data_IF_131407602340
#
_entry.id   IF_131407602340
#
_cell.length_a   1.000
_cell.length_b   1.000
_cell.length_c   1.000
_cell.angle_alpha   90.00
_cell.angle_beta   90.00
_cell.angle_gamma   90.00
#
_symmetry.space_group_name_H-M   'P 1'
#
loop_
_entity.id
_entity.type
_entity.pdbx_description
1 polymer ?
#
# COMPACT_ATOMS: atom_id res chain seq x y z
N UNK A 1 22.82 -8.34 4.96
CA UNK A 1 22.81 -9.58 5.54
C UNK A 1 21.67 -9.86 5.19
N UNK A 2 21.72 -11.40 4.31
CA UNK A 2 20.26 -12.18 3.80
C UNK A 2 19.85 -12.76 5.05
N UNK A 3 18.52 -12.38 5.44
CA UNK A 3 17.96 -13.70 7.09
C UNK A 3 17.08 -14.58 5.86
N UNK A 4 18.02 -15.60 6.18
CA UNK A 4 17.55 -16.88 5.43
C UNK A 4 16.67 -17.76 6.07
N UNK A 5 15.27 -17.96 5.61
CA UNK A 5 14.18 -18.40 5.91
C UNK A 5 14.58 -20.02 6.07
N UNK A 6 14.17 -20.74 7.75
CA UNK A 6 14.22 -22.14 7.49
C UNK A 6 13.07 -22.73 6.75
N UNK A 7 12.49 -21.93 5.91
CA UNK A 7 11.53 -22.69 5.24
C UNK A 7 12.05 -23.10 3.97
N UNK A 8 11.79 -24.22 3.47
CA UNK A 8 12.55 -24.72 1.90
C UNK A 8 11.94 -23.58 0.91
N UNK A 9 12.85 -23.50 0.28
CA UNK A 9 12.62 -22.40 -1.05
C UNK A 9 11.93 -23.47 -2.45
N UNK A 10 10.98 -22.82 -3.19
CA UNK A 10 9.71 -23.48 -3.80
C UNK A 10 10.26 -23.00 -5.47
N UNK A 11 10.80 -23.57 -6.62
CA UNK A 11 10.93 -23.15 -8.00
C UNK A 11 10.55 -23.55 -9.32
N UNK A 12 11.10 -23.20 -10.52
CA UNK A 12 10.37 -23.89 -11.64
C UNK A 12 11.32 -23.06 -12.62
N UNK A 13 11.90 -24.02 -13.57
CA UNK A 13 13.01 -23.46 -14.89
C UNK A 13 14.51 -23.17 -14.83
N UNK A 14 15.13 -22.97 -15.98
CA UNK A 14 16.80 -23.12 -15.59
C UNK A 14 17.56 -23.33 -14.19
N UNK A 15 17.07 -24.60 -14.22
CA UNK A 15 16.45 -24.05 -12.15
C UNK A 15 18.03 -24.69 -11.75
N UNK A 16 18.55 -25.68 -12.48
CA UNK A 16 19.66 -26.65 -12.02
C UNK A 16 20.79 -25.90 -11.33
N UNK A 17 21.16 -25.10 -12.27
CA UNK A 17 22.09 -24.57 -11.88
C UNK A 17 21.93 -23.34 -10.75
N UNK A 18 20.72 -22.58 -10.14
CA UNK A 18 20.66 -22.08 -9.09
C UNK A 18 20.24 -22.41 -8.19
N UNK A 19 19.47 -23.43 -8.15
CA UNK A 19 19.69 -24.59 -7.06
C UNK A 19 20.94 -25.18 -6.52
N UNK A 20 21.53 -25.50 -7.44
CA UNK A 20 22.91 -25.95 -7.03
C UNK A 20 23.58 -24.97 -6.24
N UNK A 21 23.74 -23.89 -6.51
CA UNK A 21 24.53 -22.72 -5.94
C UNK A 21 23.80 -22.54 -4.93
N UNK A 22 22.63 -22.30 -4.41
CA UNK A 22 21.52 -22.06 -3.10
C UNK A 22 21.96 -23.39 -2.24
N UNK A 23 22.02 -24.48 -2.75
CA UNK A 23 22.60 -25.73 -1.80
C UNK A 23 23.90 -25.71 -1.47
N UNK A 24 24.93 -25.78 -1.89
CA UNK A 24 26.20 -25.37 -1.78
C UNK A 24 26.34 -23.82 -0.79
N UNK A 25 25.28 -22.98 -0.73
CA UNK A 25 25.56 -22.18 0.11
C UNK A 25 25.01 -22.50 1.67
N UNK A 26 24.24 -24.07 1.44
CA UNK A 26 23.65 -23.90 2.98
C UNK A 26 21.68 -24.12 2.90
N UNK A 27 21.34 -23.99 1.77
CA UNK A 27 20.07 -23.45 2.19
C UNK A 27 19.81 -24.78 1.61
N UNK A 28 18.11 -24.74 1.90
CA UNK A 28 17.07 -26.17 2.02
C UNK A 28 16.35 -25.62 0.71
N UNK A 29 15.94 -26.72 0.08
CA UNK A 29 15.11 -26.32 -1.54
C UNK A 29 14.27 -27.06 -1.25
N UNK A 30 12.90 -27.33 -2.33
CA UNK A 30 12.34 -28.11 -2.59
C UNK A 30 12.02 -27.72 -3.90
N UNK A 31 11.87 -28.73 -4.58
CA UNK A 31 11.61 -28.14 -6.23
C UNK A 31 10.09 -29.11 -6.62
N UNK A 32 8.80 -28.89 -6.85
CA UNK A 32 7.56 -29.39 -6.75
C UNK A 32 7.21 -29.00 -8.17
N UNK A 33 6.62 -29.66 -8.80
CA UNK A 33 5.99 -30.23 -10.46
C UNK A 33 7.20 -29.91 -11.44
N UNK A 34 7.86 -30.85 -11.02
CA UNK A 34 9.08 -31.15 -11.93
C UNK A 34 8.73 -31.47 -13.28
N UNK A 35 7.27 -32.08 -13.49
CA UNK A 35 6.88 -32.35 -14.43
C UNK A 35 6.52 -31.53 -15.84
N UNK A 36 6.19 -30.27 -14.89
CA UNK A 36 5.90 -29.32 -15.82
C UNK A 36 7.40 -28.38 -16.03
N UNK A 37 8.15 -28.20 -15.73
CA UNK A 37 9.73 -27.89 -16.17
C UNK A 37 9.95 -27.83 -17.55
N UNK A 38 10.21 -26.86 -17.91
CA UNK A 38 10.62 -26.60 -19.33
C UNK A 38 12.11 -27.23 -19.86
N UNK A 39 12.52 -27.38 -21.24
CA UNK A 39 13.95 -28.17 -21.76
C UNK A 39 13.34 -27.03 -23.00
N UNK A 40 14.33 -26.11 -23.64
CA UNK A 40 15.05 -25.03 -24.57
C UNK A 40 14.74 -26.33 -25.98
N UNK A 41 14.25 -25.81 -26.81
CA UNK A 41 14.33 -26.48 -28.37
C UNK A 41 12.96 -27.50 -28.69
N UNK A 42 12.63 -27.85 -29.72
CA UNK A 42 11.86 -28.98 -30.04
C UNK A 42 11.68 -30.40 -29.31
N UNK A 43 10.48 -30.99 -28.89
CA UNK A 43 9.96 -31.79 -28.74
C UNK A 43 11.19 -33.25 -29.39
N UNK A 44 11.16 -33.27 -30.49
CA UNK A 44 11.60 -34.63 -31.24
C UNK A 44 13.14 -34.55 -30.81
N UNK A 45 13.78 -32.92 -30.95
CA UNK A 45 15.66 -33.03 -30.73
C UNK A 45 15.75 -32.92 -29.28
N UNK A 46 15.12 -32.68 -28.44
CA UNK A 46 14.91 -33.53 -26.97
C UNK A 46 14.86 -35.04 -26.70
N UNK A 47 14.19 -35.49 -27.62
CA UNK A 47 13.88 -36.89 -27.87
C UNK A 47 15.12 -37.44 -28.12
N UNK A 48 15.27 -37.51 -29.47
CA UNK A 48 16.65 -37.68 -29.95
C UNK A 48 17.92 -37.88 -28.76
N UNK A 49 18.19 -36.41 -28.24
CA UNK A 49 19.12 -36.34 -27.08
C UNK A 49 18.83 -37.77 -25.86
N UNK A 50 17.83 -37.88 -25.30
CA UNK A 50 17.30 -38.29 -24.32
C UNK A 50 17.54 -40.21 -24.63
N UNK A 51 16.75 -40.57 -26.05
CA UNK A 51 17.14 -41.75 -26.93
C UNK A 51 19.17 -41.97 -26.35
N UNK A 52 19.51 -41.01 -27.40
CA UNK A 52 21.18 -41.14 -27.37
C UNK A 52 22.13 -41.68 -25.71
N UNK A 53 21.57 -40.79 -24.83
CA UNK A 53 21.41 -40.80 -23.26
C UNK A 53 21.28 -42.30 -23.23
N UNK A 54 20.07 -42.73 -22.94
CA UNK A 54 19.25 -44.13 -23.01
C UNK A 54 20.22 -45.53 -23.74
N UNK A 55 21.32 -45.18 -24.59
CA UNK A 55 21.99 -46.04 -25.19
C UNK A 55 23.16 -46.34 -24.64
N UNK A 56 23.73 -45.11 -23.58
CA UNK A 56 24.94 -45.66 -22.63
C UNK A 56 24.59 -46.44 -21.90
N UNK A 57 25.59 -47.81 -21.32
CA UNK A 57 25.28 -49.14 -20.75
C UNK A 57 26.37 -48.98 -20.58
N UNK A 58 26.66 -49.90 -18.93
CA UNK A 58 27.72 -51.18 -18.62
C UNK A 58 27.35 -52.26 -19.77
N UNK A 59 28.47 -52.80 -20.45
CA UNK A 59 28.57 -53.88 -21.41
C UNK A 59 28.08 -55.10 -20.56
N UNK A 60 28.85 -55.14 -19.92
CA UNK A 60 28.87 -56.70 -19.17
C UNK A 60 27.83 -56.87 -17.73
N UNK A 61 27.59 -55.83 -17.19
CA UNK A 61 26.84 -55.91 -16.02
C UNK A 61 26.00 -54.55 -16.11
N UNK A 62 24.88 -54.19 -16.96
CA UNK A 62 23.87 -52.66 -17.10
C UNK A 62 23.28 -52.37 -15.27
N UNK A 63 23.10 -53.54 -14.64
CA UNK A 63 22.26 -53.48 -13.65
C UNK A 63 23.01 -52.67 -12.37
N UNK A 64 25.06 -52.77 -12.36
CA UNK A 64 25.08 -52.51 -11.56
C UNK A 64 25.91 -51.26 -11.70
N UNK A 65 27.09 -51.68 -12.45
CA UNK A 65 27.88 -50.76 -13.24
C UNK A 65 27.36 -49.69 -13.82
N UNK A 66 26.44 -49.52 -14.84
CA UNK A 66 25.75 -48.61 -15.86
C UNK A 66 25.00 -47.79 -14.80
N UNK A 67 25.17 -46.06 -16.07
CA UNK A 67 24.05 -45.64 -15.80
C UNK A 67 22.76 -45.69 -15.62
N UNK A 68 22.30 -45.10 -14.39
CA UNK A 68 20.68 -45.61 -14.23
C UNK A 68 19.80 -44.42 -14.66
N UNK A 69 18.89 -44.85 -15.68
CA UNK A 69 18.08 -43.97 -16.91
C UNK A 69 17.11 -43.80 -16.13
N UNK A 70 16.51 -42.76 -15.34
CA UNK A 70 15.55 -42.78 -14.07
C UNK A 70 14.65 -41.75 -15.64
N UNK A 71 13.30 -42.10 -15.63
CA UNK A 71 12.14 -42.18 -16.30
C UNK A 71 11.57 -40.59 -15.35
N UNK A 72 11.45 -40.87 -14.14
CA UNK A 72 10.47 -39.42 -13.76
C UNK A 72 11.44 -38.33 -13.83
N UNK A 73 10.18 -37.24 -13.93
CA UNK A 73 10.45 -35.69 -14.37
C UNK A 73 11.35 -34.97 -13.30
N UNK A 74 11.12 -35.73 -11.96
CA UNK A 74 11.60 -35.21 -10.73
C UNK A 74 13.02 -35.76 -10.52
N UNK A 75 13.27 -37.01 -10.93
CA UNK A 75 14.70 -37.35 -11.35
C UNK A 75 15.57 -37.40 -11.94
N UNK A 76 14.73 -37.14 -12.93
CA UNK A 76 16.09 -36.31 -14.32
C UNK A 76 16.15 -35.01 -14.11
N UNK A 77 15.00 -34.33 -13.12
CA UNK A 77 16.19 -32.66 -12.85
C UNK A 77 16.80 -32.86 -11.83
N UNK A 78 16.55 -34.07 -10.49
CA UNK A 78 17.66 -34.78 -9.49
C UNK A 78 19.04 -34.97 -10.17
N UNK A 79 18.84 -35.55 -10.94
CA UNK A 79 20.67 -35.76 -12.00
C UNK A 79 20.82 -34.64 -12.13
N UNK A 80 20.27 -33.58 -13.06
CA UNK A 80 21.08 -32.05 -13.77
C UNK A 80 21.42 -31.43 -12.35
N UNK A 81 21.18 -31.54 -11.17
CA UNK A 81 21.10 -30.77 -10.36
C UNK A 81 22.79 -31.43 -9.29
N UNK A 82 22.80 -32.62 -9.96
CA UNK A 82 23.70 -33.35 -8.73
C UNK A 82 24.98 -33.34 -10.28
N UNK A 83 24.64 -33.22 -11.27
CA UNK A 83 26.00 -33.02 -12.17
C UNK A 83 26.29 -31.52 -12.04
N UNK A 84 26.04 -30.54 -11.60
CA UNK A 84 26.86 -29.37 -11.00
C UNK A 84 27.16 -29.34 -9.97
N UNK A 85 27.13 -30.44 -8.92
CA UNK A 85 27.33 -30.27 -7.56
C UNK A 85 28.58 -31.46 -7.25
N UNK A 86 29.56 -31.25 -6.80
CA UNK A 86 30.97 -31.72 -6.28
C UNK A 86 30.09 -33.12 -5.18
N UNK A 87 29.20 -34.17 -5.95
CA UNK A 87 28.52 -34.97 -4.76
C UNK A 87 29.20 -36.28 -4.62
N UNK A 88 30.38 -36.39 -4.90
CA UNK A 88 31.49 -37.27 -4.11
C UNK A 88 32.03 -36.89 -2.97
N UNK A 89 31.89 -35.31 -2.71
CA UNK A 89 32.92 -35.21 -1.44
C UNK A 89 31.38 -34.75 -0.29
N UNK A 90 32.02 -34.69 0.76
CA UNK A 90 31.12 -34.71 2.22
C UNK A 90 30.40 -33.64 1.89
N UNK A 91 30.78 -32.08 1.28
CA UNK A 91 30.01 -30.99 1.41
C UNK A 91 28.97 -31.31 0.26
N UNK A 92 29.03 -31.69 -0.97
CA UNK A 92 28.18 -32.00 -2.24
C UNK A 92 27.66 -33.32 -1.63
N UNK A 93 27.60 -34.17 -1.02
CA UNK A 93 26.96 -34.97 -0.60
C UNK A 93 25.68 -34.70 0.66
N UNK A 94 26.24 -33.69 1.38
CA UNK A 94 25.77 -32.73 2.23
C UNK A 94 24.39 -32.15 1.55
N UNK A 95 25.32 -31.49 0.53
CA UNK A 95 23.82 -30.36 -0.28
C UNK A 95 23.22 -30.98 -1.00
N UNK A 96 23.08 -32.22 -1.36
CA UNK A 96 22.16 -33.24 -2.05
C UNK A 96 21.41 -33.39 -1.55
N UNK A 97 21.33 -33.73 0.09
CA UNK A 97 20.48 -34.21 0.85
C UNK A 97 19.41 -32.99 1.64
N UNK A 98 20.40 -31.37 1.16
CA UNK A 98 18.92 -30.08 1.06
C UNK A 98 17.87 -30.47 -0.01
N UNK A 99 17.98 -31.06 -0.90
CA UNK A 99 17.10 -30.87 -1.95
C UNK A 99 16.16 -32.09 -1.84
N UNK A 100 14.87 -31.92 -2.16
CA UNK A 100 13.86 -32.80 -1.75
C UNK A 100 13.45 -32.21 -3.61
N UNK A 101 12.95 -32.93 -4.74
CA UNK A 101 11.72 -32.94 -5.70
C UNK A 101 10.93 -33.74 -5.87
N UNK A 102 9.79 -33.10 -6.23
CA UNK A 102 8.43 -33.49 -6.95
C UNK A 102 7.70 -33.57 -8.00
N UNK A 103 6.86 -34.37 -8.50
CA UNK A 103 6.03 -34.20 -8.92
C UNK A 103 4.80 -33.69 -8.83
N UNK A 104 3.78 -32.54 -9.13
CA UNK A 104 3.02 -32.31 -8.49
C UNK A 104 3.26 -31.62 -7.22
N UNK A 105 2.49 -30.94 -6.13
CA UNK A 105 3.05 -30.74 -5.05
C UNK A 105 1.77 -31.64 -4.67
N UNK A 106 3.02 -32.45 -3.25
CA UNK A 106 2.77 -32.81 -2.57
C UNK A 106 1.65 -32.52 -1.18
N UNK A 107 0.94 -32.54 -0.51
CA UNK A 107 -0.40 -32.25 0.69
C UNK A 107 0.78 -31.15 2.01
N UNK A 108 2.31 -31.67 2.05
CA UNK A 108 2.95 -30.56 2.68
C UNK A 108 3.18 -29.36 1.84
N UNK A 109 3.15 -29.43 1.24
CA UNK A 109 4.07 -27.95 0.27
C UNK A 109 2.72 -27.26 -0.60
N UNK A 110 1.52 -27.90 -0.12
CA UNK A 110 0.09 -26.73 -0.80
C UNK A 110 -0.19 -25.86 -0.18
N UNK A 111 0.18 -25.69 1.58
CA UNK A 111 -0.09 -24.32 2.15
C UNK A 111 1.27 -23.51 1.89
N UNK A 112 2.16 -23.98 1.43
CA UNK A 112 3.18 -22.97 1.81
C UNK A 112 3.12 -22.23 0.08
N UNK A 113 4.25 -20.92 0.53
CA UNK A 113 4.45 -20.26 -0.72
C UNK A 113 5.19 -20.36 -1.24
N UNK A 114 4.75 -20.70 -2.96
CA UNK A 114 5.51 -21.00 -3.61
C UNK A 114 6.68 -20.06 -4.50
N UNK A 115 7.53 -19.69 -4.31
CA UNK A 115 8.82 -18.97 -5.07
C UNK A 115 8.76 -19.21 -6.46
N UNK A 116 9.41 -18.13 -7.30
CA UNK A 116 9.69 -17.59 -8.73
C UNK A 116 11.28 -17.75 -8.99
N UNK A 117 11.84 -18.62 -9.68
CA UNK A 117 13.33 -17.89 -9.74
C UNK A 117 12.90 -17.17 -11.56
N UNK A 118 13.17 -15.79 -11.48
CA UNK A 118 12.94 -14.80 -12.68
C UNK A 118 14.15 -14.84 -13.49
N UNK A 119 15.20 -15.17 -13.63
CA UNK A 119 16.34 -15.56 -14.07
C UNK A 119 16.62 -17.14 -14.82
N UNK A 120 14.94 -17.84 -14.77
CA UNK A 120 15.26 -18.95 -15.27
C UNK A 120 13.99 -19.47 -15.51
N UNK A 121 12.92 -18.45 -15.79
CA UNK A 121 11.73 -18.79 -16.63
C UNK A 121 11.87 -18.73 -17.64
N UNK A 122 11.25 -19.51 -18.53
CA UNK A 122 10.53 -19.74 -20.01
C UNK A 122 10.96 -18.40 -20.71
N UNK A 123 9.31 -17.68 -20.27
CA UNK A 123 9.07 -16.59 -20.74
C UNK A 123 10.01 -15.49 -20.37
N UNK A 124 10.79 -15.48 -19.71
CA UNK A 124 11.51 -14.39 -19.83
C UNK A 124 12.87 -14.51 -20.72
N UNK A 125 13.18 -16.07 -20.81
CA UNK A 125 14.67 -16.23 -20.94
C UNK A 125 14.78 -16.84 -22.40
N UNK A 126 13.18 -17.42 -23.25
CA UNK A 126 13.12 -17.92 -24.56
C UNK A 126 12.85 -16.80 -25.49
N UNK A 127 13.06 -16.47 -26.63
CA UNK A 127 13.03 -15.90 -27.13
C UNK A 127 11.13 -16.22 -28.15
N UNK A 128 10.46 -15.63 -28.11
CA UNK A 128 9.14 -15.94 -28.80
C UNK A 128 9.20 -16.64 -29.87
N UNK A 129 8.18 -17.64 -29.89
CA UNK A 129 8.19 -18.18 -31.32
C UNK A 129 9.20 -19.42 -31.58
N UNK A 130 9.86 -19.08 -30.46
CA UNK A 130 11.02 -20.51 -30.46
C UNK A 130 10.12 -21.87 -29.47
N UNK A 131 10.44 -22.95 -30.04
CA UNK A 131 10.29 -24.53 -29.46
C UNK A 131 10.95 -24.56 -28.36
N UNK A 132 10.07 -25.29 -27.04
CA UNK A 132 10.27 -26.23 -26.31
C UNK A 132 9.63 -27.24 -26.41
N UNK A 133 9.90 -28.01 -24.99
CA UNK A 133 9.80 -29.53 -24.45
C UNK A 133 9.23 -29.13 -22.99
N UNK A 134 8.38 -29.73 -23.03
CA UNK A 134 7.95 -30.36 -21.44
C UNK A 134 8.26 -31.45 -20.76
N UNK A 135 9.04 -31.26 -19.81
CA UNK A 135 9.49 -32.75 -19.33
C UNK A 135 8.54 -33.72 -19.06
N UNK A 136 7.14 -33.55 -18.72
CA UNK A 136 5.81 -34.41 -18.94
C UNK A 136 6.32 -35.17 -19.85
N UNK A 137 6.04 -34.44 -20.71
CA UNK A 137 5.66 -35.44 -22.29
C UNK A 137 6.82 -36.40 -22.40
N UNK A 138 8.23 -35.73 -22.28
CA UNK A 138 9.38 -36.24 -22.92
C UNK A 138 9.40 -37.84 -21.78
N UNK A 139 9.21 -37.46 -20.43
CA UNK A 139 9.22 -38.54 -19.53
C UNK A 139 7.94 -39.56 -20.24
N UNK A 140 7.07 -39.06 -20.31
CA UNK A 140 5.46 -39.93 -20.75
C UNK A 140 6.43 -41.20 -21.76
N UNK A 141 7.20 -40.44 -23.09
CA UNK A 141 7.41 -41.55 -23.90
C UNK A 141 8.37 -41.84 -23.84
N UNK A 142 9.16 -41.86 -22.74
CA UNK A 142 10.24 -42.96 -22.39
C UNK A 142 9.88 -43.97 -20.61
N UNK A 143 8.63 -43.76 -20.65
CA UNK A 143 7.79 -45.28 -20.13
C UNK A 143 8.09 -44.71 -18.35
N UNK A 144 7.54 -43.65 -18.08
CA UNK A 144 6.83 -43.15 -16.97
C UNK A 144 5.48 -43.01 -16.64
N UNK A 145 5.04 -43.62 -16.19
CA UNK A 145 3.68 -44.85 -16.27
C UNK A 145 3.08 -43.77 -15.30
N UNK A 146 3.31 -42.40 -14.59
CA UNK A 146 2.60 -41.64 -13.73
C UNK A 146 2.09 -40.05 -13.87
N UNK A 147 2.11 -40.15 -15.01
CA UNK A 147 1.63 -38.99 -15.71
C UNK A 147 0.24 -38.62 -15.66
N UNK A 148 -0.69 -39.64 -15.57
CA UNK A 148 -2.47 -39.67 -15.52
C UNK A 148 -2.72 -38.96 -14.10
N UNK A 149 -2.17 -40.23 -12.99
CA UNK A 149 -1.79 -40.33 -11.88
C UNK A 149 -1.70 -38.54 -11.03
N UNK A 150 -0.77 -38.23 -11.32
CA UNK A 150 -0.02 -36.55 -11.07
C UNK A 150 -1.26 -35.49 -11.87
N UNK A 151 -1.53 -35.91 -13.05
CA UNK A 151 -2.68 -34.71 -13.31
C UNK A 151 -4.45 -34.58 -12.97
N UNK A 152 -4.58 -35.83 -12.12
CA UNK A 152 -5.51 -36.55 -11.35
C UNK A 152 -5.70 -35.57 -10.25
N UNK A 153 -4.47 -35.97 -9.60
CA UNK A 153 -4.02 -35.30 -8.30
C UNK A 153 -3.95 -33.85 -8.03
N UNK A 154 -3.03 -32.98 -9.37
CA UNK A 154 -2.55 -31.85 -9.36
C UNK A 154 -4.40 -30.85 -9.69
N UNK A 155 -5.40 -31.66 -10.69
CA UNK A 155 -6.57 -30.91 -10.82
C UNK A 155 -7.36 -30.91 -9.32
N UNK A 156 -7.50 -32.09 -8.65
CA UNK A 156 -7.66 -32.44 -7.74
C UNK A 156 -7.95 -31.16 -6.62
N UNK A 157 -6.59 -30.80 -6.50
CA UNK A 157 -5.30 -29.75 -5.94
C UNK A 157 -5.80 -28.30 -6.71
N UNK A 158 -5.93 -27.75 -8.06
CA UNK A 158 -6.39 -26.76 -7.83
C UNK A 158 -7.63 -26.54 -7.76
N UNK A 159 -8.44 -27.39 -7.64
CA UNK A 159 -10.02 -26.99 -7.59
C UNK A 159 -9.99 -26.78 -6.19
N UNK A 160 -9.72 -26.73 -4.91
CA UNK A 160 -9.50 -26.79 -3.75
C UNK A 160 -8.49 -25.48 -3.65
N UNK A 161 -7.87 -24.81 -4.59
CA UNK A 161 -7.13 -23.74 -4.45
C UNK A 161 -7.08 -22.64 -5.01
N UNK A 162 -8.40 -22.89 -5.76
CA UNK A 162 -9.42 -21.85 -6.37
C UNK A 162 -10.49 -21.61 -5.81
N UNK A 163 -11.13 -22.39 -4.56
CA UNK A 163 -11.90 -22.14 -3.49
C UNK A 163 -11.67 -20.79 -2.52
N UNK A 164 -10.29 -22.00 -1.72
CA UNK A 164 -9.29 -20.94 -0.98
C UNK A 164 -9.16 -19.67 -1.48
N UNK A 165 -8.35 -19.18 -2.75
CA UNK A 165 -8.40 -18.17 -3.10
C UNK A 165 -9.02 -17.01 -3.11
N UNK A 166 -10.78 -17.52 -4.17
CA UNK A 166 -11.92 -17.09 -3.52
C UNK A 166 -12.27 -16.11 -2.37
N UNK A 167 -12.25 -17.39 -1.27
CA UNK A 167 -12.43 -16.97 0.02
C UNK A 167 -11.24 -16.11 0.37
N UNK A 168 -10.05 -15.80 0.36
CA UNK A 168 -9.15 -15.19 0.34
C UNK A 168 -9.17 -13.62 -0.01
N UNK A 169 -9.59 -13.94 -1.30
CA UNK A 169 -9.87 -11.82 -2.05
C UNK A 169 -11.08 -11.64 -1.68
N UNK A 170 -12.47 -12.62 -0.84
CA UNK A 170 -13.56 -11.97 -0.13
C UNK A 170 -12.92 -11.58 1.04
N UNK A 171 -12.16 -11.80 1.70
CA UNK A 171 -11.53 -11.68 3.12
C UNK A 171 -10.67 -10.52 3.28
N UNK A 172 -9.92 -10.74 2.11
CA UNK A 172 -8.94 -8.96 1.59
C UNK A 172 -9.56 -8.28 1.61
N UNK A 173 -10.84 -8.17 0.71
CA UNK A 173 -11.71 -6.53 0.16
C UNK A 173 -12.38 -6.34 1.47
N UNK A 174 -13.29 -7.32 2.31
CA UNK A 174 -13.61 -6.83 3.40
C UNK A 174 -12.58 -6.26 4.35
N UNK A 175 -11.51 -6.78 4.82
CA UNK A 175 -10.43 -6.19 5.54
C UNK A 175 -10.03 -4.76 5.09
N UNK A 176 -9.82 -4.48 3.78
CA UNK A 176 -9.84 -3.27 2.79
C UNK A 176 -10.70 -2.13 2.94
N UNK A 177 -11.98 -2.66 2.95
CA UNK A 177 -13.10 -1.90 3.12
C UNK A 177 -13.19 -1.62 5.02
N UNK A 178 -13.11 -2.24 5.50
CA UNK A 178 -13.18 -2.32 7.16
C UNK A 178 -11.31 -1.12 7.10
N UNK A 179 -10.67 -1.20 6.69
CA UNK A 179 -9.64 0.12 7.09
C UNK A 179 -9.86 1.42 5.98
N UNK A 180 -11.10 1.26 5.45
CA UNK A 180 -11.32 2.73 5.02
C UNK A 180 -12.39 3.22 6.20
N UNK A 181 -12.85 2.16 6.53
CA UNK A 181 -14.53 2.38 7.66
C UNK A 181 -13.90 2.58 8.75
N UNK A 182 -12.48 2.38 9.16
CA UNK A 182 -11.64 2.29 10.53
C UNK A 182 -11.65 3.71 10.73
N UNK A 183 -12.50 4.97 11.92
CA UNK A 183 -11.67 6.48 12.01
C UNK A 183 -10.78 6.39 11.56
N UNK A 184 -10.31 7.28 11.22
CA UNK A 184 -9.03 7.89 10.67
C UNK A 184 -8.83 9.34 12.73
N UNK A 185 -9.84 8.69 13.02
CA UNK A 185 -10.07 9.29 14.62
C UNK A 185 -9.50 9.31 15.66
N UNK A 186 -8.82 7.44 15.78
CA UNK A 186 -8.82 7.12 17.09
C UNK A 186 -7.16 8.16 17.54
N UNK A 187 -6.54 8.67 16.57
CA UNK A 187 -5.06 9.66 17.00
C UNK A 187 -5.42 11.47 17.58
N UNK A 188 -6.72 12.06 17.03
CA UNK A 188 -6.64 13.05 17.89
C UNK A 188 -7.39 13.51 18.88
N UNK A 189 -7.84 12.35 19.63
CA UNK A 189 -8.66 12.68 20.86
C UNK A 189 -7.17 11.85 21.92
N UNK A 190 -6.33 11.26 21.47
CA UNK A 190 -5.09 10.92 21.77
C UNK A 190 -3.91 12.17 22.10
N UNK A 191 -4.26 13.70 21.61
CA UNK A 191 -3.45 14.66 21.73
C UNK A 191 -4.04 15.30 22.87
N UNK A 192 -4.76 15.28 23.40
CA UNK A 192 -5.20 16.38 24.20
C UNK A 192 -4.65 15.51 25.47
N UNK A 193 -4.51 14.42 25.67
CA UNK A 193 -3.51 13.78 26.99
C UNK A 193 -2.52 13.96 27.40
N UNK A 194 -1.55 14.15 26.59
CA UNK A 194 0.16 14.87 26.90
C UNK A 194 0.44 15.45 25.85
N UNK A 195 -0.12 17.03 25.37
CA UNK A 195 0.87 17.78 24.95
C UNK A 195 2.59 17.26 24.42
N UNK A 196 3.30 17.19 25.85
CA UNK A 196 4.49 17.36 25.88
C UNK A 196 5.09 15.73 25.45
N UNK A 197 4.34 14.39 25.08
CA UNK A 197 4.70 13.35 23.72
C UNK A 197 4.99 13.39 22.28
N UNK A 198 4.12 14.83 22.54
CA UNK A 198 4.26 14.95 20.91
C UNK A 198 5.59 15.91 20.11
N UNK A 199 6.31 15.10 19.06
CA UNK A 199 7.04 16.03 18.42
C UNK A 199 7.42 17.53 18.08
N UNK A 200 7.86 18.18 18.17
CA UNK A 200 8.00 19.49 17.74
C UNK A 200 7.84 19.37 16.31
N UNK A 201 7.61 18.78 15.38
CA UNK A 201 6.95 18.73 14.12
C UNK A 201 5.47 18.86 14.71
N UNK A 202 4.71 18.10 15.35
CA UNK A 202 3.51 18.01 15.20
C UNK A 202 2.95 18.85 15.88
N UNK A 203 3.86 19.84 17.14
CA UNK A 203 3.03 20.64 17.81
C UNK A 203 3.34 21.83 17.42
N UNK A 204 2.73 22.52 17.77
CA UNK A 204 2.74 24.20 17.29
C UNK A 204 3.21 24.88 18.78
N UNK A 205 1.94 25.34 19.65
CA UNK A 205 1.45 25.52 20.67
C UNK A 205 0.41 24.84 21.41
N UNK A 206 0.58 24.75 22.78
CA UNK A 206 -0.68 24.62 23.55
C UNK A 206 -0.87 25.43 25.21
N UNK A 207 -1.73 25.72 25.59
CA UNK A 207 -1.92 25.65 27.17
C UNK A 207 -2.84 24.89 27.74
N UNK A 208 -3.53 25.79 28.48
CA UNK A 208 -4.74 25.10 29.54
C UNK A 208 -5.83 24.22 28.73
N UNK A 209 -6.40 24.94 27.56
CA UNK A 209 -7.74 25.39 27.01
C UNK A 209 -7.14 24.82 25.87
N UNK A 210 -6.62 24.99 24.57
CA UNK A 210 -6.42 24.22 23.71
C UNK A 210 -4.70 24.14 23.41
N UNK A 211 -4.89 23.36 21.97
CA UNK A 211 -3.71 22.82 21.72
C UNK A 211 -3.55 22.98 19.97
N UNK A 212 -2.88 23.33 19.73
CA UNK A 212 -2.86 23.66 17.77
C UNK A 212 -1.26 22.65 17.51
N UNK A 213 -1.96 21.92 16.39
CA UNK A 213 -0.86 20.94 15.56
C UNK A 213 -0.60 21.39 14.01
N UNK A 214 0.42 20.90 13.87
CA UNK A 214 0.26 20.81 12.38
C UNK A 214 -0.45 19.36 11.71
N UNK A 215 -1.71 20.10 10.56
CA UNK A 215 -1.99 19.54 9.88
C UNK A 215 -0.89 18.39 9.33
N UNK A 216 -1.16 17.03 9.32
CA UNK A 216 -0.82 15.73 8.59
C UNK A 216 -0.82 15.59 7.43
N UNK A 217 -1.97 16.69 6.83
CA UNK A 217 -2.33 16.30 5.31
C UNK A 217 -2.57 17.46 5.12
N UNK A 218 -1.73 18.69 5.48
CA UNK A 218 -2.12 19.81 5.23
C UNK A 218 -2.49 20.43 3.64
N UNK A 219 -3.29 21.18 2.88
CA UNK A 219 -3.92 21.52 2.06
C UNK A 219 -3.54 23.00 1.49
N UNK A 220 -2.53 23.80 1.93
CA UNK A 220 -1.87 24.72 1.90
C UNK A 220 -0.70 24.49 2.18
N UNK A 221 0.13 25.60 1.95
CA UNK A 221 1.38 25.49 2.33
C UNK A 221 2.04 25.98 4.34
N UNK A 222 1.09 26.34 4.83
CA UNK A 222 0.78 26.21 5.94
C UNK A 222 -0.72 25.98 6.65
N UNK A 223 -0.67 24.91 7.33
CA UNK A 223 -1.87 24.24 7.67
C UNK A 223 -1.97 23.60 8.92
N UNK A 224 -2.40 24.59 10.20
CA UNK A 224 -2.80 23.99 11.44
C UNK A 224 -4.12 23.77 11.41
N UNK A 225 -4.68 23.09 13.08
CA UNK A 225 -5.61 22.58 13.66
C UNK A 225 -5.05 23.32 15.07
N UNK A 226 -6.56 23.96 15.46
CA UNK A 226 -6.62 24.18 16.68
C UNK A 226 -7.73 23.48 17.34
N UNK A 227 -7.24 22.76 18.38
CA UNK A 227 -8.22 22.20 19.16
C UNK A 227 -9.00 22.42 20.65
N UNK A 228 -9.92 22.41 21.27
CA UNK A 228 -9.97 22.90 22.14
C UNK A 228 -10.12 21.57 23.06
N UNK A 229 -9.41 21.86 24.69
CA UNK A 229 -8.79 21.16 25.06
C UNK A 229 -9.79 20.68 26.64
N UNK A 230 -10.03 19.30 26.96
CA UNK A 230 -10.90 19.40 28.61
C UNK A 230 -10.81 20.33 29.23
N UNK A 231 -11.32 21.27 29.63
CA UNK A 231 -11.35 22.06 30.89
C UNK A 231 -12.91 22.12 31.78
N UNK A 232 -13.23 22.65 32.94
CA UNK A 232 -14.61 23.17 33.56
C UNK A 232 -15.27 23.27 32.65
N UNK A 233 -15.39 24.14 31.54
CA UNK A 233 -15.84 25.00 30.71
C UNK A 233 -16.41 24.08 29.40
N UNK A 234 -16.14 22.82 29.36
CA UNK A 234 -16.31 22.15 28.43
C UNK A 234 -16.17 20.43 28.39
N UNK A 235 -17.87 20.13 29.10
CA UNK A 235 -17.82 18.60 29.91
C UNK A 235 -17.78 17.68 29.20
N UNK A 236 -17.65 17.92 27.89
CA UNK A 236 -17.53 16.40 26.68
C UNK A 236 -17.01 17.52 25.48
N UNK A 237 -16.02 17.00 24.63
CA UNK A 237 -15.99 17.44 23.42
C UNK A 237 -16.57 17.10 22.47
N UNK A 238 -17.10 18.23 22.04
CA UNK A 238 -17.82 18.15 20.69
C UNK A 238 -16.98 17.47 19.22
N UNK A 239 -17.79 16.41 18.64
CA UNK A 239 -17.07 15.64 16.97
C UNK A 239 -17.22 16.34 16.61
N UNK A 240 -17.71 17.57 16.20
CA UNK A 240 -18.34 18.59 15.21
C UNK A 240 -18.59 20.11 14.86
N UNK A 241 -18.86 20.49 14.37
CA UNK A 241 -19.37 21.94 14.52
C UNK A 241 -20.76 22.16 14.93
N UNK A 242 -21.79 20.91 14.38
CA UNK A 242 -23.18 20.32 14.78
C UNK A 242 -23.02 20.05 16.00
N UNK A 243 -22.27 19.64 16.78
CA UNK A 243 -22.15 18.93 18.34
C UNK A 243 -22.07 20.72 18.91
N UNK A 244 -21.20 21.11 18.42
CA UNK A 244 -20.26 22.30 19.18
C UNK A 244 -21.75 23.68 19.40
N UNK A 245 -22.71 23.98 18.32
CA UNK A 245 -24.26 24.55 17.86
C UNK A 245 -24.67 24.31 18.74
N UNK A 246 -25.00 22.12 19.40
CA UNK A 246 -25.90 21.93 20.19
C UNK A 246 -25.93 22.32 21.47
N UNK A 247 -24.78 23.01 22.07
CA UNK A 247 -24.61 23.57 22.97
C UNK A 247 -25.03 24.77 24.08
N UNK A 248 -25.27 25.13 24.55
CA UNK A 248 -25.74 26.64 25.74
C UNK A 248 -24.92 27.48 25.04
N UNK A 249 -25.54 29.00 24.78
CA UNK A 249 -24.39 29.73 24.63
C UNK A 249 -23.47 30.31 25.37
N UNK A 250 -23.60 29.93 26.62
CA UNK A 250 -22.57 30.29 27.33
C UNK A 250 -21.39 29.47 27.15
N UNK A 251 -21.56 28.25 27.27
CA UNK A 251 -20.61 27.58 26.46
C UNK A 251 -19.84 27.70 25.07
N UNK A 252 -20.72 27.67 24.57
CA UNK A 252 -20.40 28.37 22.68
C UNK A 252 -19.66 29.22 22.82
N UNK A 253 -19.96 30.16 23.06
CA UNK A 253 -18.75 31.68 23.77
C UNK A 253 -17.65 31.31 23.96
N UNK A 254 -17.65 30.74 25.53
CA UNK A 254 -16.77 30.34 26.12
C UNK A 254 -15.42 29.77 25.10
N UNK A 255 -15.85 28.27 24.34
CA UNK A 255 -15.29 27.90 22.73
C UNK A 255 -14.94 29.12 22.52
N UNK A 256 -15.80 29.38 21.57
CA UNK A 256 -15.28 30.48 20.36
C UNK A 256 -14.47 31.63 20.84
N UNK A 257 -14.29 32.33 22.33
CA UNK A 257 -13.62 33.18 22.66
C UNK A 257 -12.03 32.19 22.75
N UNK A 258 -12.07 31.30 23.45
CA UNK A 258 -10.77 30.52 23.68
C UNK A 258 -9.95 30.50 22.40
N UNK A 259 -10.75 30.01 21.24
CA UNK A 259 -10.21 29.46 19.57
C UNK A 259 -9.74 30.98 19.28
N UNK A 260 -10.66 32.34 19.56
CA UNK A 260 -9.94 33.48 18.95
C UNK A 260 -9.18 33.93 19.16
N UNK A 261 -8.60 33.64 20.73
CA UNK A 261 -7.35 33.93 21.45
C UNK A 261 -5.86 33.66 20.89
N UNK A 262 -6.48 31.67 20.84
CA UNK A 262 -5.14 30.83 19.27
C UNK A 262 -5.04 31.35 19.16
N UNK A 263 -6.64 31.89 17.83
CA UNK A 263 -6.02 32.30 16.73
C UNK A 263 -5.21 33.01 16.40
N UNK A 264 -5.42 34.10 17.26
CA UNK A 264 -4.70 35.28 16.65
C UNK A 264 -2.81 34.96 16.90
N UNK A 265 -2.65 34.27 18.13
CA UNK A 265 -1.16 33.93 17.89
C UNK A 265 -1.03 32.61 17.07
N UNK A 266 -1.35 31.79 16.40
CA UNK A 266 -1.36 31.04 15.10
C UNK A 266 -1.15 32.16 13.94
N UNK A 267 -2.45 33.15 13.83
CA UNK A 267 -2.15 34.04 12.54
C UNK A 267 -0.49 34.47 12.58
N UNK A 268 -0.08 35.50 13.69
CA UNK A 268 0.93 35.47 14.04
C UNK A 268 2.05 34.93 13.46
N UNK A 269 2.24 33.69 13.96
CA UNK A 269 2.69 32.87 13.71
C UNK A 269 3.24 32.34 12.61
N UNK A 270 2.12 32.14 11.29
CA UNK A 270 1.95 32.08 10.37
C UNK A 270 2.44 33.64 9.47
N UNK A 271 2.29 34.33 9.66
CA UNK A 271 2.77 35.48 9.00
C UNK A 271 4.08 35.93 9.31
N UNK A 272 4.81 35.16 10.52
CA UNK A 272 6.15 35.20 10.25
C UNK A 272 6.86 33.90 10.14
N UNK A 273 6.16 32.89 9.66
CA UNK A 273 6.60 31.74 8.68
C UNK A 273 6.98 32.44 7.06
N UNK A 274 5.54 32.76 6.79
CA UNK A 274 5.69 33.15 5.66
C UNK A 274 6.34 34.31 5.49
N UNK A 275 6.76 35.48 6.02
CA UNK A 275 7.85 36.37 5.93
C UNK A 275 9.28 35.49 6.17
N UNK A 276 9.58 34.54 6.81
CA UNK A 276 10.74 33.86 7.13
C UNK A 276 11.26 33.38 5.73
N UNK A 277 10.02 32.66 4.75
CA UNK A 277 10.14 31.56 3.78
C UNK A 277 10.57 32.48 2.99
N UNK A 278 9.45 33.10 2.42
CA UNK A 278 9.17 34.18 1.22
C UNK A 278 9.45 35.58 1.34
N UNK A 279 9.53 36.76 2.60
CA UNK A 279 9.77 37.49 2.40
C UNK A 279 8.28 38.23 2.24
N UNK A 280 7.08 37.51 2.02
CA UNK A 280 6.30 38.06 2.01
C UNK A 280 4.80 37.74 2.81
N UNK A 281 3.79 38.42 3.52
CA UNK A 281 2.41 37.66 3.91
C UNK A 281 1.28 37.59 2.93
N UNK A 282 0.81 36.48 2.96
CA UNK A 282 -0.62 36.53 2.45
C UNK A 282 -1.96 36.24 3.55
N UNK A 283 -2.90 36.20 2.61
CA UNK A 283 -4.04 36.16 3.27
C UNK A 283 -4.28 34.74 4.10
N UNK A 284 -4.69 34.70 4.98
CA UNK A 284 -5.11 33.28 6.03
C UNK A 284 -6.48 32.87 6.03
N UNK A 285 -7.03 31.63 5.41
CA UNK A 285 -8.40 31.44 6.38
C UNK A 285 -8.37 30.41 7.28
N UNK A 286 -9.76 30.57 7.33
CA UNK A 286 -10.41 30.39 9.27
C UNK A 286 -11.11 29.78 9.52
N UNK A 287 -11.27 28.46 9.59
CA UNK A 287 -13.39 27.95 9.59
C UNK A 287 -13.24 26.53 9.85
N UNK A 288 -14.61 25.98 9.96
CA UNK A 288 -14.64 25.17 10.13
C UNK A 288 -15.19 24.30 8.88
N UNK A 289 -15.09 22.72 9.08
CA UNK A 289 -15.74 22.24 7.92
C UNK A 289 -17.27 21.63 8.44
N UNK A 290 -18.24 21.91 7.44
CA UNK A 290 -19.80 21.88 7.68
C UNK A 290 -19.99 20.34 8.09
N UNK A 291 -19.30 19.63 7.26
CA UNK A 291 -19.65 17.89 7.93
C UNK A 291 -18.18 17.84 7.78
N UNK A 292 -17.87 17.16 9.33
CA UNK A 292 -16.45 17.23 9.63
C UNK A 292 -15.84 15.67 8.80
N UNK A 293 -14.51 15.49 8.86
CA UNK A 293 -14.16 14.47 8.42
C UNK A 293 -13.26 13.55 9.57
N UNK A 294 -12.84 14.39 10.79
CA UNK A 294 -12.15 14.21 11.99
C UNK A 294 -13.70 13.70 13.18
N UNK A 295 -14.02 13.04 14.31
CA UNK A 295 -15.00 13.40 14.98
C UNK A 295 -14.11 14.16 16.08
N UNK A 296 -13.67 15.51 16.12
CA UNK A 296 -13.25 16.38 17.21
C UNK A 296 -13.33 17.73 16.61
N UNK A 297 -14.14 18.46 17.09
CA UNK A 297 -14.28 19.81 16.92
C UNK A 297 -12.68 20.59 16.50
N UNK A 298 -11.87 20.87 15.46
CA UNK A 298 -11.10 21.80 15.32
C UNK A 298 -11.29 22.70 14.50
N UNK A 299 -10.53 23.97 14.69
CA UNK A 299 -10.52 25.12 13.83
C UNK A 299 -9.33 25.00 12.40
N UNK A 300 -9.60 24.77 11.43
CA UNK A 300 -8.70 24.77 10.45
C UNK A 300 -7.88 26.39 10.10
N UNK A 301 -6.87 26.32 10.78
CA UNK A 301 -6.24 27.96 10.31
C UNK A 301 -5.36 27.49 9.00
N UNK A 302 -4.83 28.64 7.68
CA UNK A 302 -4.39 28.20 6.92
C UNK A 302 -4.44 29.47 5.66
N UNK A 303 -3.20 29.16 5.25
CA UNK A 303 -2.59 30.02 4.24
C UNK A 303 -3.80 29.96 2.90
N UNK A 304 -3.98 31.00 2.76
CA UNK A 304 -5.05 31.26 1.43
C UNK A 304 -4.23 30.14 -0.01
N UNK A 305 -3.34 29.99 -0.10
CA UNK A 305 -2.79 29.26 -1.33
C UNK A 305 -3.36 28.67 -1.44
N UNK A 306 -3.79 27.07 -1.04
CA UNK A 306 -4.11 25.75 -1.22
C UNK A 306 -2.89 25.01 -2.27
N UNK A 307 -1.87 25.43 -2.02
CA UNK A 307 -0.39 24.55 -2.95
C UNK A 307 -0.26 23.53 -1.94
N UNK A 308 -0.65 22.17 -2.02
CA UNK A 308 0.04 21.04 -1.42
C UNK A 308 0.01 19.76 -2.08
N UNK A 309 0.94 18.88 -2.04
CA UNK A 309 0.95 17.40 -2.47
C UNK A 309 -0.15 16.86 -2.38
N UNK A 310 -0.64 16.79 -0.88
CA UNK A 310 -1.68 16.35 -0.24
C UNK A 310 -3.37 16.43 -0.74
N UNK A 311 -3.60 17.59 -1.71
CA UNK A 311 -4.54 18.10 -2.23
C UNK A 311 -4.66 17.03 -3.56
N UNK A 312 -5.35 15.67 -3.41
CA UNK A 312 -5.19 14.63 -4.30
C UNK A 312 -6.45 14.42 -4.74
N UNK A 313 -7.58 14.88 -4.65
CA UNK A 313 -9.47 14.44 -5.27
C UNK A 313 -10.21 15.78 -5.26
N UNK A 314 -10.92 16.00 -5.71
CA UNK A 314 -11.64 16.97 -6.10
C UNK A 314 -12.44 17.38 -4.82
N UNK A 315 -13.23 16.00 -3.84
CA UNK A 315 -13.06 16.05 -2.15
C UNK A 315 -12.50 17.13 -1.91
N UNK A 316 -10.93 17.24 -1.96
CA UNK A 316 -10.11 17.80 -0.87
C UNK A 316 -9.87 18.96 -1.05
N UNK A 317 -10.19 19.87 -2.47
CA UNK A 317 -10.11 21.16 -2.55
C UNK A 317 -11.44 22.04 -2.34
N UNK A 318 -12.41 21.00 -2.48
CA UNK A 318 -13.95 21.87 -2.55
C UNK A 318 -14.00 21.83 -1.61
N UNK A 319 -13.86 21.16 -0.34
CA UNK A 319 -13.97 21.36 1.10
C UNK A 319 -13.29 22.72 1.75
N UNK A 320 -12.43 23.22 1.12
CA UNK A 320 -11.39 24.01 1.96
C UNK A 320 -11.28 25.30 0.80
N UNK A 321 -12.22 25.11 -0.34
CA UNK A 321 -12.56 26.31 -1.21
C UNK A 321 -13.51 27.47 -0.51
N UNK A 322 -12.99 28.95 0.05
CA UNK A 322 -13.67 30.34 0.64
C UNK A 322 -14.82 30.60 0.30
N UNK A 323 -14.97 29.92 -0.68
CA UNK A 323 -16.42 30.53 -1.25
C UNK A 323 -17.22 29.56 -2.18
N UNK A 324 -16.91 28.51 -1.56
CA UNK A 324 -18.16 27.41 -2.19
C UNK A 324 -18.95 27.14 -0.82
N UNK A 325 -18.82 27.71 0.66
CA UNK A 325 -19.75 27.30 1.68
C UNK A 325 -19.87 26.26 2.50
N UNK A 326 -18.77 24.74 1.92
CA UNK A 326 -18.65 24.12 3.04
C UNK A 326 -17.86 24.50 3.60
N UNK A 327 -16.71 24.90 3.54
CA UNK A 327 -15.81 25.52 4.89
C UNK A 327 -16.65 26.74 5.21
N UNK A 328 -17.10 26.99 6.77
CA UNK A 328 -17.69 27.81 7.48
C UNK A 328 -16.59 28.38 8.43
N UNK A 329 -16.37 29.88 7.11
CA UNK A 329 -15.66 30.44 8.48
C UNK A 329 -15.80 30.73 9.87
N UNK A 330 -15.45 31.22 10.27
CA UNK A 330 -14.91 31.00 11.99
C UNK A 330 -16.09 32.67 12.08
N UNK A 331 -15.17 33.29 11.55
CA UNK A 331 -16.33 34.76 11.80
C UNK A 331 -17.84 34.79 11.22
N UNK A 332 -18.04 34.22 10.30
CA UNK A 332 -19.85 33.85 10.04
C UNK A 332 -20.29 32.67 11.53
N UNK A 333 -19.75 31.86 12.11
CA UNK A 333 -19.78 31.43 13.26
C UNK A 333 -20.29 32.26 14.63
N UNK A 334 -19.35 32.89 14.76
CA UNK A 334 -19.52 33.69 15.76
C UNK A 334 -20.63 35.03 15.75
N UNK A 335 -20.64 35.64 14.21
CA UNK A 335 -21.91 36.52 14.03
C UNK A 335 -23.30 35.41 13.75
N UNK A 336 -23.61 34.25 13.42
CA UNK A 336 -24.21 33.43 13.52
C UNK A 336 -24.98 33.28 15.22
N UNK A 337 -24.27 32.82 16.11
CA UNK A 337 -24.25 32.90 17.79
C UNK A 337 -24.46 33.99 18.04
N UNK A 338 -23.34 35.18 18.21
CA UNK A 338 -24.59 36.27 18.45
C UNK A 338 -25.87 37.11 17.82
N UNK A 339 -25.91 36.55 17.05
CA UNK A 339 -27.29 36.64 16.38
C UNK A 339 -28.58 35.84 16.89
N UNK A 340 -28.13 35.07 17.49
CA UNK A 340 -29.54 33.72 17.62
C UNK A 340 -29.51 32.79 16.50
N UNK A 341 -28.95 33.27 15.17
CA UNK A 341 -29.46 32.44 13.90
C UNK A 341 -28.39 30.69 14.30
N UNK A 342 -28.14 30.46 15.01
CA UNK A 342 -27.02 29.00 15.68
C UNK A 342 -28.00 27.95 14.58
N UNK A 343 -29.26 27.65 14.92
CA UNK A 343 -30.27 26.78 14.40
C UNK A 343 -30.17 26.55 13.49
N UNK A 344 -30.38 27.54 12.62
CA UNK A 344 -30.40 28.00 11.20
C UNK A 344 -29.00 27.39 10.77
N UNK A 345 -27.96 27.72 10.42
CA UNK A 345 -26.52 27.63 10.65
C UNK A 345 -26.45 25.77 10.55
N UNK A 346 -26.94 25.34 11.68
CA UNK A 346 -26.85 23.95 12.39
C UNK A 346 -27.82 23.04 10.95
N UNK A 347 -28.74 23.82 11.08
CA UNK A 347 -29.62 22.89 9.89
C UNK A 347 -29.19 22.71 8.46
N UNK A 348 -28.22 24.01 7.85
CA UNK A 348 -28.10 23.79 7.25
C UNK A 348 -26.23 23.24 6.20
N UNK A 349 -26.14 22.44 7.61
CA UNK A 349 -24.60 21.86 7.33
C UNK A 349 -24.92 20.88 7.13
N UNK A 350 -25.12 19.48 6.88
CA UNK A 350 -25.63 18.25 6.26
C UNK A 350 -26.30 18.65 4.85
N UNK A 351 -26.73 19.68 4.56
CA UNK A 351 -27.15 19.68 3.01
C UNK A 351 -25.94 20.19 2.47
N UNK A 352 -24.59 20.72 3.17
CA UNK A 352 -23.64 21.34 2.15
C UNK A 352 -22.47 20.19 2.21
N UNK A 353 -22.69 19.08 1.86
CA UNK A 353 -21.63 17.72 1.57
C UNK A 353 -21.79 17.82 0.06
N UNK A 354 -23.21 18.43 -0.55
CA UNK A 354 -23.69 18.29 -2.40
C UNK A 354 -22.41 19.27 -2.35
N UNK A 355 -22.22 20.19 -1.94
CA UNK A 355 -21.33 21.44 -2.51
C UNK A 355 -19.71 20.89 -2.83
N UNK A 356 -19.35 19.56 -2.28
CA UNK A 356 -17.94 18.80 -2.54
C UNK A 356 -18.13 18.36 -4.20
N UNK A 357 -19.19 17.94 -4.58
CA UNK A 357 -19.87 17.36 -5.86
C UNK A 357 -19.30 18.74 -7.22
N UNK A 358 -19.23 19.93 -6.97
CA UNK A 358 -19.29 20.97 -7.73
C UNK A 358 -17.80 21.05 -8.35
N UNK A 359 -18.21 21.95 -9.67
CA UNK A 359 -17.23 21.62 -10.63
C UNK A 359 -15.33 22.48 -9.88
N UNK A 360 -14.35 22.17 -10.05
CA UNK A 360 -13.24 22.53 -9.47
C UNK A 360 -12.71 24.17 -9.96
N UNK A 361 -13.28 24.85 -9.55
CA UNK A 361 -13.35 26.59 -9.43
C UNK A 361 -12.12 27.12 -8.78
N UNK A 362 -11.44 27.58 -9.24
CA UNK A 362 -10.06 28.20 -8.63
C UNK A 362 -10.50 29.55 -7.87
N UNK A 363 -10.38 29.37 -6.74
CA UNK A 363 -10.57 30.63 -5.67
C UNK A 363 -10.05 32.04 -5.85
N UNK A 364 -8.97 32.17 -6.77
CA UNK A 364 -8.70 33.25 -6.93
C UNK A 364 -9.07 34.08 -8.56
N UNK A 365 -9.79 33.30 -8.98
CA UNK A 365 -9.89 33.97 -10.33
C UNK A 365 -11.40 33.43 -10.82
N UNK A 366 -11.62 32.09 -10.09
CA UNK A 366 -13.25 31.45 -11.11
C UNK A 366 -13.29 30.64 -11.95
N UNK A 367 -11.59 30.20 -13.02
CA UNK A 367 -11.92 29.44 -13.55
C UNK A 367 -11.67 27.79 -13.14
N UNK A 368 -12.65 27.60 -13.92
CA UNK A 368 -13.35 25.61 -13.78
C UNK A 368 -12.36 25.13 -14.65
N UNK A 369 -11.82 23.94 -13.60
CA UNK A 369 -10.78 22.95 -14.21
C UNK A 369 -11.37 21.33 -14.31
N UNK A 370 -10.83 20.55 -14.88
CA UNK A 370 -10.95 19.19 -15.44
C UNK A 370 -10.75 18.18 -14.42
N UNK A 371 -9.69 18.60 -13.99
CA UNK A 371 -9.24 17.30 -12.93
C UNK A 371 -7.74 18.43 -11.85
N UNK A 372 -7.54 17.62 -10.57
CA UNK A 372 -6.71 18.42 -9.92
C UNK A 372 -5.30 18.46 -10.40
N UNK A 373 -4.72 18.15 -11.21
CA UNK A 373 -3.53 18.38 -11.77
C UNK A 373 -3.41 19.77 -12.79
N UNK A 374 -4.28 19.89 -13.34
CA UNK A 374 -4.39 21.37 -14.08
C UNK A 374 -4.73 22.16 -13.00
N UNK A 375 -5.49 22.37 -11.72
CA UNK A 375 -5.64 23.03 -11.02
C UNK A 375 -4.75 23.40 -10.14
N UNK A 376 -3.84 22.36 -9.72
CA UNK A 376 -2.46 22.49 -8.75
C UNK A 376 -1.73 23.25 -9.65
N UNK A 377 -1.37 22.90 -11.14
CA UNK A 377 -0.27 23.80 -12.27
C UNK A 377 -1.00 25.46 -11.99
N UNK A 378 -2.42 25.64 -12.35
CA UNK A 378 -2.84 27.11 -12.19
C UNK A 378 -2.31 27.76 -10.91
N UNK A 379 -3.39 27.20 -9.82
CA UNK A 379 -2.92 27.61 -8.47
C UNK A 379 -1.46 27.99 -8.25
N UNK A 380 -0.45 27.57 -8.73
CA UNK A 380 1.15 27.47 -8.17
C UNK A 380 1.28 28.83 -8.99
N UNK A 381 1.11 28.56 -10.83
CA UNK A 381 1.26 29.55 -11.40
C UNK A 381 0.26 31.25 -11.06
N UNK A 382 -0.46 31.23 -10.60
CA UNK A 382 -1.19 32.09 -10.08
C UNK A 382 -0.47 32.90 -8.92
N UNK A 383 0.02 31.68 -7.85
CA UNK A 383 0.56 32.16 -6.41
C UNK A 383 1.85 33.09 -6.71
N UNK A 384 2.44 32.19 -7.78
CA UNK A 384 3.63 32.85 -7.97
C UNK A 384 4.00 34.21 -8.90
N UNK A 385 3.12 34.14 -9.80
CA UNK A 385 3.06 35.28 -10.47
C UNK A 385 2.46 37.15 -9.55
N UNK A 386 1.18 36.35 -8.88
CA UNK A 386 0.46 37.49 -8.55
C UNK A 386 0.48 37.62 -7.04
N UNK A 387 0.91 36.82 -5.94
CA UNK A 387 1.53 37.17 -4.74
C UNK A 387 3.10 37.25 -4.58
N UNK A 388 3.71 36.03 -5.00
CA UNK A 388 5.34 36.43 -4.52
C UNK A 388 6.00 37.95 -5.43
N UNK A 389 5.94 37.17 -7.09
CA UNK A 389 6.47 37.98 -7.88
C UNK A 389 5.87 39.85 -8.14
N UNK A 390 4.63 39.72 -7.43
CA UNK A 390 3.43 40.92 -7.91
C UNK A 390 4.74 42.24 -6.38
N UNK A 391 5.11 43.38 -7.83
CA UNK A 391 6.17 43.78 -6.99
C UNK A 391 5.35 45.02 -5.61
#
# INVERSE_FOLDING_TARGET
>A
MSTYSAAPVIVDGRLASVVAKNLLNGNRVVVVRCEELNLSGSFFRRKLEYMKFMRLRHLVKPSKGGPFHHRAPSRIFLKAVRGMIPHKIARGAAAMQRLKVFEGVPPLYQNKKKMVVPQALRVLRLKPGRKFCTLKRLSSEFGWAHAEVVDKLEAKRKAKGAAYHERKVAATKLRANAFKDAPQNAKLAEFDKNPTSLSKNDLLLYDERCITIYDKFPKSKYHFLILPRKSSDLPSYPNSLDDLLNFDDDIINKVLDTLDRTLTQVEESIHDMQLRDYGKTWDINKGFHAVPSLNCIHLHVMSNDLISDRLKNKKHYNSFHPGKGFFIHFDDVCKAVENGTKEQLRSSLKAKEELLKDPLQSHYNGKIYTNIPKLKTHLVEYFNDNVINNH
#
